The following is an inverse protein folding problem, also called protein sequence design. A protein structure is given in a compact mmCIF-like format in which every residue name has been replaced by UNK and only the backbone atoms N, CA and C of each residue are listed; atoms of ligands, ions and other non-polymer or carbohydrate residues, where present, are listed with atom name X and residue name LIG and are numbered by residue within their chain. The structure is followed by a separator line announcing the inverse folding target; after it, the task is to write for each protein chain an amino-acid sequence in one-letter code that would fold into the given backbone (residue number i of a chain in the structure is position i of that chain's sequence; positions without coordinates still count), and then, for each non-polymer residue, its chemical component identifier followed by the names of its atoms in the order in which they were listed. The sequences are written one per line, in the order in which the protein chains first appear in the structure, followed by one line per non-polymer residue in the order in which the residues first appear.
data_IF_695128043453
#
_entry.id   IF_695128043453
#
_cell.length_a   1.000
_cell.length_b   1.000
_cell.length_c   1.000
_cell.angle_alpha   90.00
_cell.angle_beta   90.00
_cell.angle_gamma   90.00
#
_symmetry.space_group_name_H-M   'P 1'
#
loop_
_entity.id
_entity.type
_entity.pdbx_description
1 polymer ?
#
# COMPACT_ATOMS: atom_id res chain seq x y z
N UNK A 1 20.25 -13.32 3.66
CA UNK A 1 19.05 -12.61 4.15
C UNK A 1 18.27 -12.12 2.94
N UNK A 2 17.84 -12.47 2.58
CA UNK A 2 16.66 -11.93 1.07
C UNK A 2 15.97 -10.56 2.18
N UNK A 3 15.93 -9.37 0.83
CA UNK A 3 15.73 -8.47 1.24
C UNK A 3 14.16 -8.20 0.92
N UNK A 4 13.71 -7.64 2.21
CA UNK A 4 12.03 -8.09 2.35
C UNK A 4 11.75 -6.90 1.19
N UNK A 5 12.02 -6.03 0.32
CA UNK A 5 11.46 -5.26 -0.84
C UNK A 5 11.66 -6.10 -1.80
N UNK A 6 12.37 -6.87 -1.90
CA UNK A 6 12.44 -8.17 -3.14
C UNK A 6 11.26 -8.66 -2.76
N UNK A 7 11.39 -9.69 -2.29
CA UNK A 7 9.85 -10.07 -1.94
C UNK A 7 8.73 -9.94 -2.24
N UNK A 8 9.02 -8.45 -1.37
CA UNK A 8 7.12 -7.92 -1.83
C UNK A 8 7.31 -7.11 -2.94
N UNK A 9 8.42 -6.60 -3.66
CA UNK A 9 8.24 -6.83 -5.05
C UNK A 9 7.77 -7.73 -5.77
N UNK A 10 8.41 -9.02 -5.65
CA UNK A 10 7.62 -10.22 -6.05
C UNK A 10 6.01 -10.60 -6.15
N UNK A 11 5.80 -10.51 -5.11
CA UNK A 11 4.63 -10.42 -4.84
C UNK A 11 3.37 -9.44 -5.64
N UNK A 12 4.02 -8.29 -5.69
CA UNK A 12 3.81 -7.35 -6.55
C UNK A 12 3.10 -7.40 -7.79
N UNK A 13 4.35 -7.91 -8.58
CA UNK A 13 4.28 -8.51 -9.02
C UNK A 13 3.55 -9.52 -9.92
N UNK A 14 3.69 -10.47 -9.00
CA UNK A 14 2.54 -11.40 -9.30
C UNK A 14 1.09 -11.09 -9.29
N UNK A 15 0.47 -9.75 -9.02
CA UNK A 15 -0.45 -9.21 -8.75
C UNK A 15 -0.64 -8.02 -10.44
N UNK A 16 0.15 -7.32 -10.29
CA UNK A 16 0.32 -6.03 -11.17
C UNK A 16 0.77 -6.33 -12.69
N UNK A 17 1.37 -6.96 -12.35
CA UNK A 17 3.27 -7.62 -13.61
C UNK A 17 3.95 -7.05 -13.25
N UNK A 18 5.21 -6.74 -14.00
CA UNK A 18 6.38 -6.54 -14.13
C UNK A 18 6.35 -4.96 -13.74
N UNK A 19 7.37 -4.57 -12.43
CA UNK A 19 7.58 -3.64 -11.96
C UNK A 19 9.14 -3.35 -11.92
N UNK A 20 9.39 -1.98 -12.37
CA UNK A 20 11.15 -2.04 -12.88
C UNK A 20 11.72 -0.90 -11.51
N UNK A 21 10.85 -0.61 -10.66
CA UNK A 21 11.12 -0.14 -9.06
C UNK A 21 11.22 -0.89 -8.16
N UNK A 22 11.75 -0.54 -6.84
CA UNK A 22 11.35 -0.88 -5.63
C UNK A 22 10.64 -0.81 -4.85
N UNK A 23 10.11 -1.89 -3.81
CA UNK A 23 9.63 -0.56 -2.73
C UNK A 23 9.72 -0.77 -1.35
N UNK A 24 9.63 0.69 -0.56
CA UNK A 24 10.17 1.06 -0.09
C UNK A 24 9.71 0.82 1.55
N UNK A 25 10.27 0.16 2.39
CA UNK A 25 9.72 -0.15 3.71
C UNK A 25 9.99 0.66 5.04
N UNK A 26 9.26 1.88 4.57
CA UNK A 26 9.22 2.50 5.87
C UNK A 26 7.85 2.78 6.51
N UNK A 27 7.45 1.77 6.14
CA UNK A 27 5.54 1.96 6.90
C UNK A 27 4.73 2.95 6.57
N UNK A 28 5.31 3.96 5.47
CA UNK A 28 4.39 4.54 4.87
C UNK A 28 3.65 4.17 3.73
N UNK A 29 2.17 4.82 2.90
CA UNK A 29 1.47 4.63 1.90
C UNK A 29 2.45 5.04 0.73
N UNK A 30 2.98 4.10 -0.10
CA UNK A 30 3.10 4.67 -1.20
C UNK A 30 2.52 4.06 -2.48
N UNK A 31 2.47 4.93 -3.30
CA UNK A 31 1.30 5.47 -4.59
C UNK A 31 2.01 4.77 -5.72
N UNK A 32 1.72 4.31 -6.51
CA UNK A 32 2.41 4.33 -7.80
C UNK A 32 1.35 3.36 -9.13
N UNK A 33 1.63 3.77 -10.48
CA UNK A 33 1.31 3.52 -11.40
C UNK A 33 1.03 2.12 -11.84
N UNK A 34 0.16 0.96 -11.73
CA UNK A 34 -0.55 -0.14 -11.88
C UNK A 34 -0.33 0.19 -13.53
N UNK A 35 0.67 -1.48 -13.81
CA UNK A 35 0.85 -1.77 -15.45
C UNK A 35 -0.35 -2.20 -15.90
N UNK A 36 -1.58 -1.32 -17.11
CA UNK A 36 -2.19 -1.62 -18.01
C UNK A 36 -3.52 -0.88 -16.99
N UNK A 37 -3.30 0.08 -16.30
CA UNK A 37 -4.19 1.19 -16.08
C UNK A 37 -4.05 2.66 -17.10
N UNK A 38 -4.85 3.62 -17.15
CA UNK A 38 -4.59 4.81 -17.71
C UNK A 38 -3.39 5.37 -17.33
N UNK A 39 -2.41 5.81 -18.39
CA UNK A 39 -1.31 7.06 -18.18
C UNK A 39 -1.64 7.94 -17.48
N UNK A 40 -0.47 8.61 -16.56
CA UNK A 40 -0.96 9.23 -15.73
C UNK A 40 -1.74 9.14 -14.33
N UNK A 41 -2.49 8.06 -13.65
CA UNK A 41 -3.10 7.34 -13.22
C UNK A 41 -2.48 6.29 -12.08
N UNK A 42 -2.16 6.63 -10.64
CA UNK A 42 -1.72 6.26 -9.75
C UNK A 42 -2.75 5.51 -8.83
N UNK A 43 -3.56 4.60 -9.41
CA UNK A 43 -4.11 4.16 -8.65
C UNK A 43 -3.99 2.85 -7.48
N UNK A 44 -2.47 2.33 -7.69
CA UNK A 44 -1.76 1.33 -7.55
C UNK A 44 -0.94 2.10 -6.00
N UNK A 45 -1.63 1.27 -4.53
CA UNK A 45 -0.68 1.59 -3.42
C UNK A 45 -0.17 0.47 -2.79
N UNK A 46 0.68 0.35 -2.02
CA UNK A 46 1.34 -0.12 -0.87
C UNK A 46 1.87 0.71 0.40
N UNK A 47 2.08 -0.50 1.61
CA UNK A 47 2.68 -0.19 2.25
C UNK A 47 3.33 -1.32 3.12
N UNK A 48 4.83 -1.19 3.36
CA UNK A 48 5.56 -2.18 3.55
C UNK A 48 6.46 -1.59 5.04
N UNK A 49 6.33 -2.56 5.84
CA UNK A 49 7.05 -2.60 7.21
C UNK A 49 8.17 -3.48 7.27
N UNK A 50 9.22 -3.07 7.70
CA UNK A 50 10.68 -4.02 7.93
C UNK A 50 10.47 -4.41 9.29
N UNK A 51 10.38 -3.69 10.06
CA UNK A 51 10.29 -3.75 11.77
C UNK A 51 9.63 -5.45 12.07
N UNK A 52 11.10 -6.32 12.23
CA UNK A 52 10.75 -7.62 12.74
C UNK A 52 9.75 -8.60 11.91
N UNK A 53 8.92 -8.93 11.54
CA UNK A 53 8.55 -9.55 10.65
C UNK A 53 8.48 -8.72 9.29
N UNK A 54 8.73 -9.00 8.59
CA UNK A 54 8.85 -7.51 7.14
C UNK A 54 6.96 -8.27 6.65
N UNK A 55 6.15 -7.20 6.85
CA UNK A 55 4.73 -7.50 6.37
C UNK A 55 4.28 -5.93 5.58
N UNK A 56 3.87 -6.37 4.98
CA UNK A 56 2.80 -5.24 3.67
C UNK A 56 1.86 -5.72 3.68
N UNK A 57 0.91 -4.64 2.88
CA UNK A 57 -0.07 -4.19 1.96
C UNK A 57 -0.04 -3.63 0.90
N UNK A 58 -0.89 -4.41 -0.09
CA UNK A 58 -1.23 -3.25 -0.97
C UNK A 58 -2.14 -3.69 -1.97
N UNK A 59 -2.64 -2.60 -2.56
CA UNK A 59 -3.67 -2.71 -3.35
C UNK A 59 -4.07 -1.53 -4.58
N UNK A 60 -5.63 -1.88 -5.57
CA UNK A 60 -5.60 -0.93 -6.05
C UNK A 60 -7.38 0.23 -5.59
N UNK A 61 -7.37 1.34 -5.79
CA UNK A 61 -7.91 2.08 -5.61
C UNK A 61 -9.25 2.08 -6.74
N UNK A 62 -8.89 1.67 -8.08
CA UNK A 62 -9.45 1.38 -9.23
C UNK A 62 -10.09 0.24 -8.74
N UNK A 63 -9.65 -0.59 -8.19
CA UNK A 63 -10.02 -2.26 -8.25
C UNK A 63 -10.90 -2.17 -6.85
N UNK A 64 -10.91 -1.53 -5.65
CA UNK A 64 -11.20 -1.39 -4.55
C UNK A 64 -10.21 -2.69 -3.58
N UNK A 65 -9.33 -3.52 -4.48
CA UNK A 65 -8.59 -4.90 -3.84
C UNK A 65 -7.98 -4.38 -3.10
N UNK A 66 -7.99 -5.10 -1.72
CA UNK A 66 -6.42 -4.95 -1.00
C UNK A 66 -6.11 -6.05 -0.69
N UNK A 67 -4.91 -6.67 -0.61
CA UNK A 67 -3.98 -7.64 -0.40
C UNK A 67 -3.14 -7.53 0.70
N UNK A 68 -2.60 -8.52 1.04
CA UNK A 68 -2.04 -8.55 2.74
C UNK A 68 -1.00 -9.13 2.15
N UNK A 69 0.59 -9.42 2.72
CA UNK A 69 1.86 -9.43 2.53
C UNK A 69 2.50 -9.67 3.40
N UNK A 70 3.17 -10.80 3.53
CA UNK A 70 4.40 -11.30 4.81
C UNK A 70 5.28 -11.88 4.53
N UNK A 71 6.47 -11.83 4.91
CA UNK A 71 8.02 -12.45 4.53
C UNK A 71 7.92 -13.84 4.54
N UNK A 72 7.62 -14.07 5.85
CA UNK A 72 6.93 -15.34 6.57
C UNK A 72 6.29 -15.68 6.81
N UNK A 73 5.13 -17.12 7.27
CA UNK A 73 4.06 -17.21 7.78
C UNK A 73 4.36 -16.88 8.99
N UNK A 74 3.55 -16.46 9.89
CA UNK A 74 3.32 -16.00 11.67
C UNK A 74 3.58 -17.81 11.97
N UNK A 75 4.61 -17.78 12.89
CA UNK A 75 4.46 -18.76 13.19
C UNK A 75 3.81 -19.32 14.42
N UNK A 76 3.42 -17.79 15.40
CA UNK A 76 2.64 -17.99 16.59
C UNK A 76 1.53 -16.54 16.65
N UNK A 77 0.15 -16.90 17.57
CA UNK A 77 -0.74 -15.83 16.89
C UNK A 77 -0.48 -14.68 17.36
N UNK A 78 0.65 -14.64 18.62
CA UNK A 78 1.38 -12.87 18.65
C UNK A 78 1.99 -12.34 17.30
N UNK A 79 2.20 -12.94 16.36
CA UNK A 79 3.05 -12.81 15.19
C UNK A 79 1.71 -12.37 14.40
N UNK A 80 0.53 -13.49 14.06
CA UNK A 80 -0.82 -13.01 13.61
C UNK A 80 -1.27 -11.53 13.86
N UNK A 81 -1.55 -11.20 15.14
CA UNK A 81 -2.10 -10.37 15.73
C UNK A 81 -1.04 -9.15 15.57
N UNK A 82 0.04 -9.37 15.54
CA UNK A 82 1.22 -7.93 15.02
C UNK A 82 0.87 -7.88 13.30
N UNK A 83 1.28 -8.53 12.53
CA UNK A 83 0.76 -8.88 11.25
C UNK A 83 -0.85 -7.84 11.01
N UNK A 84 -2.39 -8.35 11.76
CA UNK A 84 -3.53 -7.92 11.78
C UNK A 84 -3.25 -6.50 12.09
N UNK A 85 -2.70 -6.30 13.49
CA UNK A 85 -2.50 -4.59 13.73
C UNK A 85 -1.74 -3.70 12.46
N UNK A 86 -0.55 -3.90 12.11
CA UNK A 86 0.06 -3.43 11.39
C UNK A 86 -0.69 -2.80 9.73
N UNK A 87 -1.34 -4.02 9.28
CA UNK A 87 -2.62 -3.77 8.28
C UNK A 87 -4.08 -2.77 9.10
N UNK A 88 -4.04 -2.91 10.18
CA UNK A 88 -5.17 -1.86 10.53
C UNK A 88 -4.41 -0.47 10.67
N UNK A 89 -3.22 -0.69 11.20
CA UNK A 89 -2.37 1.12 11.48
C UNK A 89 -2.59 1.25 9.77
N UNK A 90 -2.01 0.55 8.63
CA UNK A 90 -2.07 1.09 7.24
C UNK A 90 -3.37 1.20 6.87
N UNK A 91 -4.49 0.49 7.13
CA UNK A 91 -5.80 1.14 6.92
C UNK A 91 -6.23 2.31 7.24
N UNK A 92 -5.75 2.58 8.61
CA UNK A 92 -6.39 3.87 9.16
C UNK A 92 -5.31 5.09 8.39
N UNK A 93 -4.25 4.61 8.51
CA UNK A 93 -3.48 5.56 7.60
C UNK A 93 -4.20 6.17 6.14
N UNK A 94 -4.77 5.08 5.37
CA UNK A 94 -5.38 5.15 4.24
C UNK A 94 -6.60 6.31 4.26
N UNK A 95 -7.06 5.97 5.28
CA UNK A 95 -8.80 6.70 5.70
C UNK A 95 -8.35 7.60 5.86
N UNK A 96 -7.04 8.62 6.69
CA UNK A 96 -6.56 9.83 6.99
C UNK A 96 -6.58 10.64 5.28
N UNK A 97 -5.51 9.39 5.04
CA UNK A 97 -5.14 10.62 3.51
C UNK A 97 -6.30 10.30 2.54
N UNK A 98 -7.38 9.70 2.24
CA UNK A 98 -8.43 9.38 1.36
C UNK A 98 -9.35 11.25 2.58
N UNK A 99 -9.41 11.23 3.46
CA UNK A 99 -10.20 12.25 3.83
C UNK A 99 -9.28 13.90 3.79
N UNK A 100 -7.78 13.53 4.12
CA UNK A 100 -7.54 15.17 3.96
C UNK A 100 -7.98 15.34 2.31
N UNK A 101 -7.48 14.41 1.10
CA UNK A 101 -7.90 14.78 -0.07
C UNK A 101 -9.22 14.94 -0.60
N UNK A 102 -10.15 14.70 0.18
CA UNK A 102 -11.53 15.03 0.21
C UNK A 102 -12.15 16.40 0.27
N UNK A 103 -11.31 16.83 1.46
CA UNK A 103 -11.16 18.19 2.63
C UNK A 103 -10.51 19.24 0.86
N UNK A 104 -9.45 18.99 0.57
CA UNK A 104 -8.68 19.45 -0.66
C UNK A 104 -9.27 19.60 -1.69
N UNK A 105 -10.38 18.93 -2.13
CA UNK A 105 -10.68 18.56 -3.56
C UNK A 105 -11.99 19.75 -3.48
N UNK A 106 -12.85 19.50 -1.70
CA UNK A 106 -14.17 20.49 -1.50
C UNK A 106 -13.66 21.70 -1.53
N UNK A 107 -12.23 22.42 -0.62
CA UNK A 107 -11.82 23.40 -0.80
C UNK A 107 -11.01 23.93 -2.10
N UNK A 108 -10.70 23.08 -2.90
CA UNK A 108 -10.40 23.39 -4.71
C UNK A 108 -11.82 23.79 -5.46
N UNK A 109 -12.48 23.23 -5.37
CA UNK A 109 -14.36 23.18 -5.61
C UNK A 109 -14.48 24.44 -5.11
N UNK A 110 -14.96 25.10 -4.26
CA UNK A 110 -15.23 26.30 -3.41
C UNK A 110 -14.49 27.39 -4.08
N UNK A 111 -13.18 27.40 -4.36
CA UNK A 111 -12.19 28.09 -5.18
C UNK A 111 -12.83 28.49 -6.38
N UNK A 112 -13.01 27.25 -7.22
CA UNK A 112 -13.16 27.42 -8.70
C UNK A 112 -14.33 28.19 -9.12
N UNK A 113 -15.46 27.88 -7.77
CA UNK A 113 -17.07 28.59 -8.29
C UNK A 113 -17.12 29.60 -8.01
N UNK A 114 -15.65 30.85 -7.30
CA UNK A 114 -16.22 31.95 -7.98
C UNK A 114 -15.96 33.28 -8.85
#
# INVERSE_FOLDING_TARGET
MADPAILFRDALQGVYGRLDWAPVADGAIHRFHVPGDRAGTENGWYALFSEGIAAGCFGSWKAGSSHTWSSREPANPVEVEQVRQRIEQARRQREVEQRQRQQAAAERATRLWR
#
